data_IF_888709071978
#
_entry.id   IF_888709071978
#
_cell.length_a   1.000
_cell.length_b   1.000
_cell.length_c   1.000
_cell.angle_alpha   90.00
_cell.angle_beta   90.00
_cell.angle_gamma   90.00
#
_symmetry.space_group_name_H-M   'P 1'
#
loop_
_entity.id
_entity.type
_entity.pdbx_description
1 polymer ?
#
# COMPACT_ATOMS: atom_id res chain seq x y z
N UNK A 1 0.70 -0.84 0.30
CA UNK A 1 0.61 -0.69 1.89
C UNK A 1 1.73 -1.88 2.32
N UNK A 2 0.75 -2.64 2.47
CA UNK A 2 1.09 -4.17 3.47
C UNK A 2 2.48 -4.63 2.42
N UNK A 3 3.09 -4.60 0.96
CA UNK A 3 3.67 -5.09 0.73
C UNK A 3 5.50 -4.12 1.30
N UNK A 4 4.88 -3.10 1.64
CA UNK A 4 6.10 -2.32 2.18
C UNK A 4 6.13 -1.73 3.50
N UNK A 5 5.25 -2.91 4.39
CA UNK A 5 5.47 -2.89 5.78
C UNK A 5 6.57 -3.95 5.73
N UNK A 6 6.49 -5.49 4.86
CA UNK A 6 6.93 -6.72 5.36
C UNK A 6 8.15 -5.80 4.18
N UNK A 7 8.63 -5.37 3.36
CA UNK A 7 9.70 -4.62 2.38
C UNK A 7 10.71 -3.85 3.78
N UNK A 8 10.28 -3.16 4.60
CA UNK A 8 10.50 -2.06 5.66
C UNK A 8 11.15 -3.06 6.64
N UNK A 9 10.93 -4.32 6.71
CA UNK A 9 10.87 -4.98 7.96
C UNK A 9 10.62 -5.23 9.06
N UNK A 10 9.52 -4.74 9.41
CA UNK A 10 8.48 -3.99 10.25
C UNK A 10 7.89 -5.87 10.98
N UNK A 11 7.54 -6.22 9.96
CA UNK A 11 6.39 -7.63 10.11
C UNK A 11 6.78 -8.29 8.87
N UNK A 12 6.98 -10.04 9.14
CA UNK A 12 7.00 -10.82 8.33
C UNK A 12 5.70 -11.04 7.71
N UNK A 13 4.54 -10.29 8.27
CA UNK A 13 2.87 -10.79 7.48
C UNK A 13 2.27 -9.26 7.57
N UNK A 14 1.28 -9.02 6.62
CA UNK A 14 0.53 -7.61 6.90
C UNK A 14 -0.33 -7.84 6.33
N UNK A 15 -1.76 -7.71 7.11
CA UNK A 15 -2.62 -7.40 6.47
C UNK A 15 -3.46 -6.06 6.64
N UNK A 16 -3.65 -5.40 5.68
CA UNK A 16 -4.30 -4.05 5.82
C UNK A 16 -5.74 -3.97 5.09
N UNK A 17 -6.93 -3.40 6.28
CA UNK A 17 -7.87 -3.69 5.81
C UNK A 17 -8.54 -1.75 6.07
N UNK A 18 -8.95 -1.08 4.87
CA UNK A 18 -9.68 0.34 4.78
C UNK A 18 -10.91 0.59 4.37
N UNK A 19 -11.85 0.97 5.26
CA UNK A 19 -12.73 1.26 4.72
C UNK A 19 -13.36 2.91 4.56
N UNK A 20 -14.03 2.38 3.76
CA UNK A 20 -14.75 3.92 3.47
C UNK A 20 -16.71 4.22 3.42
N UNK A 21 -16.77 5.27 3.23
CA UNK A 21 -18.51 5.51 3.21
C UNK A 21 -18.61 6.62 1.78
N UNK A 22 -19.24 6.73 1.51
CA UNK A 22 -20.05 6.58 0.20
C UNK A 22 -19.81 8.15 0.06
N UNK A 23 -19.74 8.68 -0.69
CA UNK A 23 -19.54 10.50 -0.31
C UNK A 23 -18.53 11.16 0.18
N UNK A 24 -18.07 10.47 0.97
CA UNK A 24 -16.69 10.96 1.56
C UNK A 24 -15.22 10.18 1.27
N UNK A 25 -14.45 10.65 0.69
CA UNK A 25 -13.33 10.53 0.04
C UNK A 25 -12.23 9.79 1.11
N UNK A 26 -12.30 10.25 2.28
CA UNK A 26 -11.60 10.23 3.75
C UNK A 26 -11.63 9.14 3.86
N UNK A 27 -10.42 7.51 4.35
CA UNK A 27 -11.29 7.02 4.79
C UNK A 27 -11.68 6.81 6.07
N UNK A 28 -13.10 5.71 6.47
CA UNK A 28 -13.79 6.36 8.15
C UNK A 28 -12.88 5.54 8.80
N UNK A 29 -11.71 4.32 8.44
CA UNK A 29 -11.41 3.58 9.28
C UNK A 29 -10.36 2.65 8.31
N UNK A 30 -8.54 2.68 8.78
CA UNK A 30 -7.31 2.44 8.43
C UNK A 30 -7.56 1.02 9.42
N UNK A 31 -7.44 -0.32 9.62
CA UNK A 31 -7.03 -1.38 10.12
C UNK A 31 -5.70 -2.05 9.61
N UNK A 32 -4.63 -2.21 10.46
CA UNK A 32 -3.65 -3.43 10.32
C UNK A 32 -3.11 -4.37 10.84
N UNK A 33 -2.87 -5.77 10.50
CA UNK A 33 -2.68 -6.76 11.63
C UNK A 33 -1.33 -7.36 10.80
N UNK A 34 -0.37 -7.38 11.89
CA UNK A 34 0.70 -8.03 11.46
C UNK A 34 1.06 -9.46 12.12
N UNK A 35 -0.43 -10.08 12.64
CA UNK A 35 -0.30 -11.69 12.72
C UNK A 35 0.71 -11.74 14.22
N UNK A 36 0.88 -11.22 14.70
CA UNK A 36 1.98 -10.86 15.56
C UNK A 36 3.09 -11.18 15.52
N UNK A 37 3.72 -10.91 13.98
CA UNK A 37 5.09 -10.83 14.10
C UNK A 37 5.78 -9.55 13.49
N UNK A 38 4.93 -8.56 13.93
CA UNK A 38 4.94 -6.84 13.94
C UNK A 38 6.50 -7.02 14.92
N UNK A 39 7.08 -6.06 14.55
CA UNK A 39 8.25 -5.59 15.54
C UNK A 39 8.10 -4.17 16.22
N UNK A 40 6.77 -3.75 16.16
CA UNK A 40 5.42 -2.49 16.62
C UNK A 40 4.77 -2.78 16.56
N UNK A 41 4.18 -1.78 17.85
CA UNK A 41 2.28 -2.02 17.99
C UNK A 41 1.90 -1.84 16.28
N UNK A 42 0.51 -2.61 16.65
CA UNK A 42 -0.05 -2.79 15.36
C UNK A 42 -0.88 -1.22 15.02
N UNK A 43 -1.53 -0.25 16.24
CA UNK A 43 -1.66 1.30 16.30
C UNK A 43 -0.74 2.10 16.20
N UNK A 44 0.83 2.22 16.27
CA UNK A 44 1.66 2.97 16.15
C UNK A 44 1.95 2.67 14.12
N UNK A 45 1.92 1.60 13.72
CA UNK A 45 2.18 1.13 12.20
C UNK A 45 0.02 1.74 11.79
N UNK A 46 -0.79 1.94 11.98
CA UNK A 46 -1.91 1.88 11.59
C UNK A 46 -1.61 3.84 11.17
N UNK A 47 -1.12 4.67 12.45
CA UNK A 47 -0.45 5.86 12.07
C UNK A 47 0.68 6.43 11.55
N UNK A 48 1.31 5.60 11.29
CA UNK A 48 3.02 5.46 10.55
C UNK A 48 1.98 5.43 8.82
N UNK A 49 1.32 4.12 8.11
CA UNK A 49 0.61 4.39 6.89
C UNK A 49 -0.48 5.29 6.73
N UNK A 50 -0.71 6.29 7.37
CA UNK A 50 -1.57 7.42 7.68
C UNK A 50 -0.33 7.99 6.63
N UNK A 51 -0.14 8.28 7.68
CA UNK A 51 0.80 9.66 7.52
C UNK A 51 1.87 9.42 6.29
N UNK A 52 2.32 7.91 5.42
CA UNK A 52 3.12 7.79 4.71
C UNK A 52 2.04 7.76 3.17
N UNK A 53 0.99 7.91 2.98
CA UNK A 53 0.02 8.26 1.56
C UNK A 53 -1.22 8.78 2.20
N UNK A 54 -1.46 9.58 0.84
CA UNK A 54 -2.78 10.29 0.58
C UNK A 54 -3.97 8.53 0.23
N UNK A 55 -4.82 8.07 1.22
CA UNK A 55 -5.75 7.31 1.07
C UNK A 55 -6.64 7.02 -0.01
N UNK A 56 -7.69 9.02 -0.02
CA UNK A 56 -8.55 9.02 -1.10
C UNK A 56 -8.34 8.33 -2.44
N UNK A 57 -9.61 7.39 -2.45
CA UNK A 57 -9.10 7.29 -4.06
C UNK A 57 -8.77 7.89 -5.45
N UNK A 58 -8.98 9.25 -5.24
CA UNK A 58 -7.69 10.26 -6.34
C UNK A 58 -6.41 10.01 -5.21
N UNK A 59 -6.15 10.18 -4.50
CA UNK A 59 -4.45 10.03 -3.94
C UNK A 59 -3.95 8.89 -4.13
N UNK A 60 -4.60 7.78 -3.91
CA UNK A 60 -3.98 6.44 -4.28
C UNK A 60 -4.46 6.18 -6.07
N UNK A 61 -4.83 6.77 -7.09
CA UNK A 61 -4.90 6.71 -8.14
C UNK A 61 -3.91 7.08 -8.59
N UNK A 62 -3.43 8.59 -8.07
CA UNK A 62 -2.41 9.21 -8.50
C UNK A 62 -1.00 8.74 -8.06
N UNK A 63 -0.67 7.76 -6.85
CA UNK A 63 0.63 7.73 -5.83
C UNK A 63 0.74 6.39 -7.65
N UNK A 64 -0.32 5.68 -7.74
CA UNK A 64 0.04 3.90 -8.44
C UNK A 64 0.25 4.74 -9.91
N UNK A 65 -0.12 5.91 -10.23
CA UNK A 65 -0.51 6.09 -11.53
C UNK A 65 -1.20 5.47 -12.43
N UNK A 66 -2.69 5.34 -11.57
CA UNK A 66 -3.42 4.13 -12.23
C UNK A 66 -4.56 4.89 -13.44
N UNK A 67 -4.12 6.28 -13.40
CA UNK A 67 -4.88 6.88 -14.74
C UNK A 67 -4.38 6.84 -16.31
N UNK A 68 -3.11 6.27 -16.00
CA UNK A 68 -2.54 5.70 -17.23
C UNK A 68 -2.89 4.51 -18.38
N UNK A 69 -2.80 4.11 -19.19
CA UNK A 69 -3.47 2.94 -20.13
C UNK A 69 -2.23 1.75 -19.19
N UNK A 70 -2.51 1.09 -18.45
CA UNK A 70 -1.51 0.22 -17.97
C UNK A 70 -2.58 -1.14 -17.49
N UNK A 71 -3.92 -0.85 -18.19
CA UNK A 71 -4.73 -2.18 -17.52
C UNK A 71 -4.36 -3.53 -18.44
N UNK A 72 -4.67 -3.50 -20.21
CA UNK A 72 -4.37 -4.45 -20.85
C UNK A 72 -3.35 -5.15 -20.66
N UNK A 73 -2.00 -4.66 -20.32
CA UNK A 73 -1.00 -5.92 -19.59
C UNK A 73 -0.82 -6.19 -18.68
N UNK A 74 -1.79 -5.55 -17.51
CA UNK A 74 -1.83 -6.05 -16.18
C UNK A 74 -3.13 -7.05 -16.05
N UNK A 75 -3.92 -7.49 -17.34
CA UNK A 75 -5.22 -8.32 -16.91
C UNK A 75 -4.99 -9.82 -16.88
N UNK A 76 -4.06 -10.11 -16.87
CA UNK A 76 -3.50 -11.28 -17.53
C UNK A 76 -2.54 -12.01 -16.73
N UNK A 77 -2.92 -13.26 -16.02
CA UNK A 77 -2.06 -14.38 -14.95
C UNK A 77 -1.66 -13.44 -13.57
N UNK A 78 -3.15 -12.72 -13.23
CA UNK A 78 -2.97 -12.68 -11.72
C UNK A 78 -2.51 -11.00 -11.66
N UNK A 79 -2.37 -10.06 -10.57
CA UNK A 79 -2.32 -8.84 -10.42
C UNK A 79 -1.35 -8.94 -8.72
N UNK A 80 -0.90 -9.91 -8.74
CA UNK A 80 -0.21 -9.63 -7.44
C UNK A 80 0.70 -10.85 -7.56
N UNK A 81 2.40 -10.49 -6.93
CA UNK A 81 3.29 -11.35 -7.16
C UNK A 81 4.25 -11.65 -8.38
N UNK A 82 3.86 -9.99 -8.37
CA UNK A 82 4.16 -9.80 -9.72
C UNK A 82 5.85 -8.37 -9.61
N UNK A 83 6.13 -7.94 -10.89
CA UNK A 83 7.32 -7.19 -10.81
C UNK A 83 6.96 -5.79 -11.36
N UNK A 84 7.09 -4.82 -10.61
CA UNK A 84 6.43 -3.58 -10.92
C UNK A 84 7.67 -3.18 -12.40
N UNK A 85 6.82 -2.73 -13.20
CA UNK A 85 6.93 -2.23 -14.66
C UNK A 85 6.93 -3.64 -15.80
N UNK A 86 6.79 -4.42 -15.07
CA UNK A 86 7.62 -5.70 -15.94
C UNK A 86 7.06 -5.83 -17.38
N UNK A 87 5.65 -5.57 -17.48
CA UNK A 87 5.14 -5.50 -18.56
C UNK A 87 4.64 -3.89 -19.11
N UNK A 88 5.94 -3.20 -19.16
CA UNK A 88 5.44 -2.19 -19.80
C UNK A 88 6.01 -1.24 -18.48
N UNK A 89 6.03 0.35 -19.10
CA UNK A 89 6.33 1.46 -18.18
C UNK A 89 4.83 1.55 -17.37
N UNK A 90 4.40 1.95 -16.39
CA UNK A 90 3.89 1.77 -14.52
C UNK A 90 3.09 0.59 -14.66
N UNK A 91 3.18 -0.61 -15.18
CA UNK A 91 2.35 -1.71 -15.16
C UNK A 91 2.76 -2.24 -13.51
N UNK A 92 1.83 -3.01 -12.83
CA UNK A 92 1.64 -3.05 -11.63
C UNK A 92 2.58 -2.12 -10.59
N UNK A 93 2.54 -1.42 -10.97
CA UNK A 93 2.86 0.07 -9.69
C UNK A 93 2.79 -0.67 -8.43
N UNK A 94 1.19 -1.12 -8.15
CA UNK A 94 1.41 -1.32 -6.59
C UNK A 94 2.27 -2.54 -5.91
N UNK A 95 2.94 -3.31 -7.00
CA UNK A 95 4.32 -3.84 -6.48
C UNK A 95 5.57 -2.87 -5.70
N UNK A 96 5.55 -1.77 -6.13
CA UNK A 96 6.15 -0.92 -5.78
C UNK A 96 6.94 -0.87 -3.80
N UNK A 97 7.74 -0.53 -3.65
CA UNK A 97 8.10 -0.67 -2.61
C UNK A 97 8.51 0.52 -2.06
N UNK A 98 8.17 1.75 -2.72
CA UNK A 98 8.74 2.74 -2.33
C UNK A 98 8.23 3.65 -1.21
N UNK A 99 7.20 3.23 -0.47
CA UNK A 99 7.10 3.55 1.13
C UNK A 99 8.43 3.10 2.49
N UNK A 100 9.37 2.25 1.72
CA UNK A 100 9.83 1.62 3.18
C UNK A 100 10.65 2.97 3.50
N UNK A 101 11.36 3.92 3.03
CA UNK A 101 12.24 4.75 3.97
C UNK A 101 11.28 5.75 4.94
N UNK A 102 10.06 6.04 4.04
CA UNK A 102 8.61 6.90 4.81
C UNK A 102 8.79 6.35 5.62
N UNK A 103 7.91 4.68 5.91
CA UNK A 103 7.48 3.71 6.88
C UNK A 103 8.35 3.77 7.70
N UNK A 104 9.61 3.60 7.75
CA UNK A 104 10.99 3.32 8.86
C UNK A 104 11.10 4.54 9.30
N UNK A 105 10.91 6.15 8.66
CA UNK A 105 11.08 7.53 9.47
C UNK A 105 9.68 7.55 10.20
N UNK A 106 8.39 7.33 10.04
CA UNK A 106 7.06 7.47 10.70
C UNK A 106 7.24 7.13 12.35
N UNK A 107 7.78 5.62 12.23
CA UNK A 107 7.82 4.47 13.20
C UNK A 107 8.89 5.16 14.04
N UNK A 108 9.59 5.97 13.88
CA UNK A 108 11.04 5.90 14.70
C UNK A 108 10.39 6.67 16.17
#
# INVERSE_FOLDING_TARGET
MAKNVVAAGLASRCTIQIAYAIGVAEPVSLYANTHGTGKIDDQKLQDALRDCMDLTPRGIRQHLGMNAPIYAPTAAYGHFGRTAGEAGPGSFSWEATDLVDALNSAVR
#
